data_IF_318585871941
#
_entry.id   IF_318585871941
#
_cell.length_a   1.000
_cell.length_b   1.000
_cell.length_c   1.000
_cell.angle_alpha   90.00
_cell.angle_beta   90.00
_cell.angle_gamma   90.00
#
_symmetry.space_group_name_H-M   'P 1'
#
loop_
_entity.id
_entity.type
_entity.pdbx_description
1 polymer ?
#
# COMPACT_ATOMS: atom_id res chain seq x y z
N UNK A 1 13.15 -9.98 3.09
CA UNK A 1 13.84 -9.03 2.16
C UNK A 1 12.27 -8.83 1.44
N UNK A 2 12.45 -7.15 1.04
CA UNK A 2 11.01 -6.81 0.25
C UNK A 2 11.63 -6.52 -1.30
N UNK A 3 10.50 -7.04 -2.02
CA UNK A 3 11.18 -6.48 -3.66
C UNK A 3 9.88 -6.18 -4.49
N UNK A 4 10.32 -6.08 -5.82
CA UNK A 4 9.22 -5.80 -6.32
C UNK A 4 8.83 -6.63 -7.51
N UNK A 5 7.45 -7.15 -6.86
CA UNK A 5 6.41 -8.15 -7.77
C UNK A 5 6.65 -7.85 -8.94
N UNK A 6 6.27 -8.62 -10.12
CA UNK A 6 6.18 -8.70 -11.20
C UNK A 6 5.11 -9.86 -11.95
N UNK A 7 4.82 -10.92 -11.09
CA UNK A 7 4.53 -12.20 -11.06
C UNK A 7 2.73 -12.07 -10.78
N UNK A 8 2.56 -12.35 -11.78
CA UNK A 8 0.87 -12.46 -11.92
C UNK A 8 0.61 -13.58 -10.83
N UNK A 9 0.91 -14.75 -11.20
CA UNK A 9 0.80 -15.95 -10.33
C UNK A 9 0.80 -15.33 -8.89
N UNK A 10 1.89 -14.58 -8.31
CA UNK A 10 1.88 -14.10 -7.06
C UNK A 10 0.88 -12.97 -6.78
N UNK A 11 -0.04 -12.20 -7.77
CA UNK A 11 -1.02 -10.99 -7.57
C UNK A 11 -2.13 -11.69 -7.06
N UNK A 12 -2.55 -13.60 -7.44
CA UNK A 12 -3.40 -14.23 -6.66
C UNK A 12 -3.41 -14.29 -4.94
N UNK A 13 -1.72 -14.55 -4.84
CA UNK A 13 -1.85 -14.81 -3.45
C UNK A 13 -2.03 -13.49 -2.59
N UNK A 14 -1.46 -12.34 -3.75
CA UNK A 14 -1.90 -10.63 -2.87
C UNK A 14 -3.21 -10.62 -2.80
N UNK A 15 -4.26 -10.79 -3.70
CA UNK A 15 -5.77 -10.51 -3.23
C UNK A 15 -6.01 -11.39 -2.50
N UNK A 16 -5.86 -12.67 -2.48
CA UNK A 16 -5.86 -13.75 -1.25
C UNK A 16 -5.94 -13.14 -0.11
N UNK A 17 -5.14 -12.47 0.11
CA UNK A 17 -5.01 -11.82 1.81
C UNK A 17 -6.17 -10.65 2.02
N UNK A 18 -6.63 -10.31 1.11
CA UNK A 18 -7.82 -9.01 0.98
C UNK A 18 -8.80 -9.77 1.85
N UNK A 19 -8.70 -11.45 2.16
CA UNK A 19 -9.44 -11.53 3.01
C UNK A 19 -10.16 -11.95 4.45
N UNK A 20 -8.48 -11.49 4.54
CA UNK A 20 -8.15 -10.79 6.19
C UNK A 20 -8.50 -9.63 6.49
N UNK A 21 -8.55 -8.50 5.77
CA UNK A 21 -8.66 -7.27 6.43
C UNK A 21 -10.02 -7.11 6.09
N UNK A 22 -10.37 -6.78 7.27
CA UNK A 22 -12.31 -6.82 8.26
C UNK A 22 -12.32 -5.04 6.90
N UNK A 23 -13.56 -4.84 6.44
CA UNK A 23 -14.16 -3.64 6.08
C UNK A 23 -13.66 -3.45 5.01
N UNK A 24 -12.23 -3.96 4.15
CA UNK A 24 -11.61 -3.83 2.97
C UNK A 24 -12.96 -3.02 2.01
N UNK A 25 -12.44 -2.09 1.37
CA UNK A 25 -13.76 -1.62 0.28
C UNK A 25 -13.02 -2.01 -1.41
N UNK A 26 -11.97 -2.58 -1.28
CA UNK A 26 -11.65 -2.98 -2.47
C UNK A 26 -11.70 -4.57 -2.63
N UNK A 27 -12.37 -4.97 -3.83
CA UNK A 27 -12.22 -6.49 -4.14
C UNK A 27 -11.12 -6.87 -4.66
N UNK A 28 -11.46 -8.42 -4.80
CA UNK A 28 -9.94 -8.80 -5.36
C UNK A 28 -9.92 -8.88 -6.56
N UNK A 29 -10.56 -8.66 -7.60
CA UNK A 29 -11.22 -8.75 -8.81
C UNK A 29 -10.15 -7.17 -9.23
N UNK A 30 -10.74 -6.13 -8.19
CA UNK A 30 -10.26 -4.53 -8.19
C UNK A 30 -9.13 -4.96 -7.98
N UNK A 31 -8.62 -5.16 -7.38
CA UNK A 31 -7.03 -4.91 -6.46
C UNK A 31 -6.07 -6.15 -7.76
N UNK A 32 -6.34 -7.38 -8.00
CA UNK A 32 -6.04 -7.67 -9.52
C UNK A 32 -5.56 -7.20 -10.48
N UNK A 33 -6.56 -6.20 -10.65
CA UNK A 33 -6.90 -5.54 -12.19
C UNK A 33 -5.98 -4.15 -11.84
N UNK A 34 -5.64 -3.76 -10.86
CA UNK A 34 -4.64 -2.80 -10.68
C UNK A 34 -3.14 -3.17 -10.84
N UNK A 35 -3.04 -4.28 -9.91
CA UNK A 35 -1.67 -4.88 -9.85
C UNK A 35 -1.19 -5.69 -11.71
N UNK A 36 -2.31 -6.08 -11.77
CA UNK A 36 -2.19 -6.56 -13.85
C UNK A 36 -1.19 -5.18 -14.47
N UNK A 37 -2.42 -4.09 -14.33
CA UNK A 37 -2.19 -2.47 -15.27
C UNK A 37 -0.84 -2.55 -14.49
N UNK A 38 -0.22 -2.54 -13.44
CA UNK A 38 1.22 -2.38 -13.38
C UNK A 38 2.39 -3.07 -13.71
N UNK A 39 2.25 -4.34 -14.82
CA UNK A 39 2.86 -4.74 -15.96
C UNK A 39 3.17 -3.76 -17.19
N UNK A 40 2.56 -3.03 -17.14
CA UNK A 40 2.06 -2.52 -18.30
C UNK A 40 2.09 -0.76 -18.58
N UNK A 41 1.80 -0.57 -16.80
CA UNK A 41 2.25 1.01 -16.81
C UNK A 41 3.13 1.13 -15.55
N UNK A 42 3.51 2.48 -15.55
CA UNK A 42 4.70 2.74 -14.76
C UNK A 42 3.98 3.62 -13.20
N UNK A 43 2.39 2.87 -13.62
CA UNK A 43 1.45 3.18 -12.21
C UNK A 43 1.60 3.05 -10.94
N UNK A 44 1.39 1.65 -10.93
CA UNK A 44 1.02 0.81 -10.33
C UNK A 44 2.29 0.01 -9.75
N UNK A 45 2.48 0.02 -8.25
CA UNK A 45 3.59 -0.97 -7.90
C UNK A 45 3.95 -1.75 -6.83
N UNK A 46 4.35 -2.90 -6.72
CA UNK A 46 3.45 -4.40 -5.73
C UNK A 46 5.24 -4.91 -5.36
N UNK A 47 4.75 -5.21 -4.07
CA UNK A 47 5.81 -5.54 -3.31
C UNK A 47 5.75 -6.40 -2.49
N UNK A 48 6.66 -7.35 -2.40
CA UNK A 48 6.64 -8.59 -1.45
C UNK A 48 7.78 -8.55 -0.77
N UNK A 49 7.10 -9.51 0.36
CA UNK A 49 8.39 -10.18 1.47
C UNK A 49 7.87 -11.87 1.93
N UNK A 50 9.09 -12.38 1.93
CA UNK A 50 8.87 -13.53 2.09
C UNK A 50 9.70 -14.17 2.94
N UNK A 51 9.68 -14.84 3.81
CA UNK A 51 10.30 -15.66 5.14
C UNK A 51 10.05 -16.75 5.07
N UNK A 52 11.14 -17.62 4.44
CA UNK A 52 11.39 -19.12 4.44
C UNK A 52 10.32 -19.76 3.59
N UNK A 53 10.47 -19.30 2.58
CA UNK A 53 9.59 -19.77 1.07
C UNK A 53 7.89 -19.03 0.95
N UNK A 54 7.38 -18.52 2.40
CA UNK A 54 6.14 -17.78 2.95
C UNK A 54 5.74 -16.40 2.64
N UNK A 55 4.99 -15.89 1.58
CA UNK A 55 4.49 -14.61 1.59
C UNK A 55 4.41 -13.77 3.14
N UNK A 56 4.69 -13.20 3.50
CA UNK A 56 5.16 -12.32 5.07
C UNK A 56 4.50 -10.76 5.21
N UNK A 57 4.24 -10.42 3.97
CA UNK A 57 3.74 -9.05 3.72
C UNK A 57 3.63 -8.77 2.02
N UNK A 58 2.89 -7.98 1.83
CA UNK A 58 2.89 -7.01 0.62
C UNK A 58 2.48 -6.10 0.55
N UNK A 59 2.20 -4.98 -0.11
CA UNK A 59 2.40 -3.85 -0.44
C UNK A 59 1.80 -3.16 -2.06
N UNK A 60 0.81 -2.59 -2.37
CA UNK A 60 0.35 -2.16 -3.58
C UNK A 60 0.04 -0.74 -3.39
N UNK A 61 1.04 0.34 -4.32
CA UNK A 61 1.00 1.60 -4.62
C UNK A 61 0.66 1.65 -6.06
N UNK A 62 -0.53 2.96 -5.69
CA UNK A 62 -0.93 3.83 -7.33
C UNK A 62 -0.90 4.78 -7.22
N UNK A 63 -0.15 5.82 -8.58
CA UNK A 63 0.23 7.09 -8.64
C UNK A 63 -0.60 7.35 -9.24
N UNK A 64 -1.58 8.01 -9.01
CA UNK A 64 -2.46 9.18 -9.66
C UNK A 64 -2.26 10.70 -9.36
N UNK A 65 -3.14 11.04 -9.76
CA UNK A 65 -3.28 12.96 -9.72
C UNK A 65 -4.77 12.95 -8.83
N UNK A 66 -4.71 14.35 -8.01
CA UNK A 66 -5.74 14.39 -7.12
C UNK A 66 -7.07 15.12 -8.07
N UNK A 67 -7.82 16.12 -7.58
CA UNK A 67 -8.48 16.94 -8.40
C UNK A 67 -8.42 18.26 -8.59
N UNK A 68 -7.00 18.63 -8.12
CA UNK A 68 -6.73 19.63 -8.80
C UNK A 68 -5.20 19.53 -9.64
N UNK A 69 -5.12 18.14 -10.03
CA UNK A 69 -3.90 17.58 -10.83
C UNK A 69 -2.28 17.13 -10.13
N UNK A 70 -2.41 17.52 -8.96
CA UNK A 70 -1.17 16.97 -8.49
C UNK A 70 -0.82 15.60 -8.29
N UNK A 71 0.22 14.94 -8.41
CA UNK A 71 0.38 13.38 -8.10
C UNK A 71 0.61 13.47 -6.87
N UNK A 72 0.03 11.68 -6.31
CA UNK A 72 0.19 11.85 -5.22
C UNK A 72 -0.12 9.94 -5.57
N UNK A 73 0.49 9.18 -4.34
CA UNK A 73 0.92 7.72 -4.23
C UNK A 73 0.12 7.13 -3.15
N UNK A 74 -0.80 6.75 -3.29
CA UNK A 74 -1.87 5.98 -3.12
C UNK A 74 -1.68 4.62 -2.33
N UNK A 75 -1.65 4.17 -1.14
CA UNK A 75 -1.50 2.97 -0.93
C UNK A 75 -3.35 2.00 -0.46
N UNK A 76 -3.22 1.45 -1.49
CA UNK A 76 -4.08 0.29 -2.46
C UNK A 76 -4.05 -0.31 -1.23
N UNK A 77 -3.21 -1.53 -1.08
CA UNK A 77 -3.24 -2.54 -0.33
C UNK A 77 -1.62 -2.66 0.40
N UNK A 78 -2.17 -2.85 1.38
CA UNK A 78 -1.04 -3.55 2.67
C UNK A 78 -1.37 -4.52 3.66
N UNK A 79 -0.82 -5.60 3.40
CA UNK A 79 -0.80 -6.60 4.37
C UNK A 79 0.21 -7.17 4.82
N UNK A 80 0.55 -7.29 6.23
CA UNK A 80 1.56 -8.22 7.20
C UNK A 80 1.01 -9.22 7.87
N UNK A 81 1.78 -10.03 8.04
CA UNK A 81 1.59 -11.42 8.82
C UNK A 81 2.08 -10.47 10.39
N UNK A 82 0.80 -11.17 11.34
CA UNK A 82 0.99 -10.61 12.63
C UNK A 82 2.71 -10.87 13.35
N UNK A 83 3.19 -11.82 12.91
CA UNK A 83 4.63 -12.73 13.67
C UNK A 83 5.69 -11.73 13.30
N UNK A 84 5.25 -10.56 12.49
CA UNK A 84 6.48 -9.27 12.18
C UNK A 84 5.67 -7.72 12.07
N UNK A 85 5.90 -8.06 13.40
CA UNK A 85 5.78 -6.85 13.54
C UNK A 85 6.00 -5.32 12.84
N UNK A 86 7.61 -5.35 12.36
CA UNK A 86 8.19 -4.36 11.62
C UNK A 86 8.32 -4.26 10.83
N UNK A 87 7.46 -5.16 9.67
CA UNK A 87 7.74 -5.27 8.08
C UNK A 87 6.90 -4.21 8.38
N UNK A 88 5.76 -3.98 8.98
CA UNK A 88 4.62 -2.98 8.31
C UNK A 88 5.29 -1.40 8.17
N UNK A 89 6.29 -1.17 8.82
CA UNK A 89 7.45 0.21 9.11
C UNK A 89 8.15 0.27 7.87
N UNK A 90 8.39 -0.79 7.53
CA UNK A 90 9.69 -1.31 6.23
C UNK A 90 9.17 -0.99 5.43
N UNK A 91 7.65 -1.38 4.76
CA UNK A 91 6.65 -1.08 4.15
C UNK A 91 6.10 0.39 3.74
N UNK A 92 6.06 1.08 4.73
CA UNK A 92 6.05 2.50 4.96
C UNK A 92 6.97 3.24 4.29
N UNK A 93 7.97 2.52 4.64
CA UNK A 93 9.69 3.44 4.59
C UNK A 93 9.46 3.16 2.79
N UNK A 94 9.21 2.05 2.46
CA UNK A 94 9.21 1.65 1.02
C UNK A 94 8.33 2.60 0.50
N UNK A 95 7.05 3.10 0.65
CA UNK A 95 6.05 3.83 -0.07
C UNK A 95 6.37 5.25 0.29
N UNK A 96 7.16 5.90 1.18
CA UNK A 96 7.83 7.18 1.15
C UNK A 96 8.96 7.50 0.23
N UNK A 97 9.97 6.39 0.29
CA UNK A 97 11.31 6.35 -0.79
C UNK A 97 10.58 6.37 -2.16
N UNK A 98 9.73 5.70 -2.48
CA UNK A 98 8.92 5.64 -3.69
C UNK A 98 8.28 7.29 -4.20
N UNK A 99 7.35 7.65 -3.29
CA UNK A 99 7.02 8.62 -3.69
C UNK A 99 8.37 10.11 -3.64
N UNK A 100 9.13 10.01 -2.99
CA UNK A 100 10.54 10.87 -2.99
C UNK A 100 11.32 10.33 -4.73
N UNK A 101 11.30 9.30 -4.79
CA UNK A 101 12.16 8.99 -6.73
C UNK A 101 10.87 9.21 -7.47
N UNK A 102 9.87 9.63 -7.23
CA UNK A 102 8.79 9.91 -8.42
C UNK A 102 8.40 11.22 -8.25
N UNK A 103 9.21 11.93 -7.13
CA UNK A 103 8.45 13.29 -7.04
C UNK A 103 6.98 13.80 -6.25
N UNK A 104 6.80 13.04 -6.18
CA UNK A 104 5.09 13.45 -5.22
C UNK A 104 5.13 13.56 -3.90
N UNK A 105 4.07 14.83 -4.13
CA UNK A 105 4.29 15.43 -2.85
C UNK A 105 3.21 14.79 -1.73
N UNK A 106 2.34 13.95 -2.21
CA UNK A 106 1.31 13.40 -1.08
C UNK A 106 1.41 12.11 -1.28
N UNK A 107 1.72 11.42 0.07
CA UNK A 107 1.14 10.20 0.15
C UNK A 107 -0.47 9.65 0.69
N UNK A 108 -0.99 8.76 0.59
CA UNK A 108 -2.25 8.94 0.59
C UNK A 108 -3.14 7.52 1.23
N UNK A 109 -4.02 7.07 1.67
CA UNK A 109 -4.57 5.64 2.07
C UNK A 109 -5.95 5.97 2.98
N UNK A 110 -7.03 4.82 2.39
CA UNK A 110 -8.43 4.88 2.86
C UNK A 110 -8.52 4.11 4.01
N UNK A 111 -9.13 4.16 4.72
CA UNK A 111 -9.50 2.81 5.60
C UNK A 111 -10.48 3.26 6.17
N UNK A 112 -11.11 2.03 6.49
CA UNK A 112 -12.53 1.32 7.30
C UNK A 112 -12.22 0.93 8.60
N UNK A 113 -10.99 0.48 9.05
CA UNK A 113 -10.61 -0.03 10.36
C UNK A 113 -10.51 0.60 11.20
N UNK A 114 -11.02 0.38 12.33
CA UNK A 114 -11.31 0.81 13.57
C UNK A 114 -9.90 1.80 13.92
N UNK A 115 -10.57 3.15 13.81
CA UNK A 115 -9.93 5.02 14.28
C UNK A 115 -8.74 4.59 15.04
N UNK A 116 -8.95 4.41 16.18
CA UNK A 116 -8.23 4.35 17.49
C UNK A 116 -6.42 3.18 16.96
N UNK A 117 -6.38 2.57 16.47
CA UNK A 117 -6.01 1.29 16.13
C UNK A 117 -4.51 1.74 15.02
N UNK A 118 -5.38 2.24 14.05
CA UNK A 118 -4.90 2.72 12.99
C UNK A 118 -3.92 4.51 13.42
N UNK A 119 -4.73 5.35 14.11
CA UNK A 119 -4.39 6.30 14.50
C UNK A 119 -2.91 6.66 15.07
N UNK A 120 -2.94 5.31 15.83
CA UNK A 120 -1.29 5.13 16.73
C UNK A 120 -0.38 4.79 15.68
N UNK A 121 -0.63 3.72 14.91
CA UNK A 121 0.30 3.21 13.72
C UNK A 121 0.32 4.33 12.69
N UNK A 122 -0.38 5.03 12.09
CA UNK A 122 0.08 5.93 11.07
C UNK A 122 0.44 7.55 11.46
N UNK A 123 0.24 7.89 12.70
CA UNK A 123 1.17 9.18 12.70
C UNK A 123 2.36 9.04 13.29
N UNK A 124 2.84 8.03 13.80
CA UNK A 124 4.18 7.98 13.81
C UNK A 124 5.10 8.14 12.58
N UNK A 125 4.45 8.21 11.40
CA UNK A 125 4.81 8.03 10.33
C UNK A 125 4.93 9.13 9.48
N UNK A 126 3.85 10.37 10.29
CA UNK A 126 3.74 11.49 9.84
C UNK A 126 2.68 11.83 8.98
N UNK A 127 1.61 10.61 9.17
CA UNK A 127 0.47 10.78 8.43
C UNK A 127 -0.62 11.46 9.05
N UNK A 128 -1.64 12.55 8.70
CA UNK A 128 -2.45 13.37 9.13
C UNK A 128 -3.94 12.76 8.29
N UNK A 129 -5.12 12.80 9.28
CA UNK A 129 -6.94 12.31 9.04
C UNK A 129 -7.22 13.51 8.32
N UNK A 130 -7.66 12.90 7.16
CA UNK A 130 -8.86 13.65 6.68
C UNK A 130 -9.49 13.05 6.18
N UNK A 131 -10.89 13.23 6.95
CA UNK A 131 -12.18 12.55 7.09
C UNK A 131 -11.65 11.21 6.75
N UNK A 132 -11.77 10.29 5.78
CA UNK A 132 -11.82 8.59 5.72
C UNK A 132 -10.53 8.70 5.03
N UNK A 133 -9.40 9.77 4.83
CA UNK A 133 -8.46 9.49 4.15
C UNK A 133 -7.18 10.21 5.12
N UNK A 134 -6.18 8.94 4.73
CA UNK A 134 -4.71 9.45 5.43
C UNK A 134 -3.84 9.84 4.73
N UNK A 135 -3.28 11.24 4.81
CA UNK A 135 -2.50 11.84 4.03
C UNK A 135 -0.85 12.45 4.73
N UNK A 136 0.12 12.09 3.73
CA UNK A 136 0.95 12.56 4.21
C UNK A 136 2.03 13.74 3.34
N UNK A 137 2.42 14.88 3.31
CA UNK A 137 2.95 15.63 2.31
C UNK A 137 3.91 15.09 2.53
N UNK A 138 4.99 15.25 1.30
CA UNK A 138 6.32 14.66 1.03
C UNK A 138 6.73 16.57 0.89
N UNK A 139 7.86 16.61 1.57
CA UNK A 139 8.20 18.07 1.46
C UNK A 139 9.87 17.95 1.62
#
# INVERSE_FOLDING_TARGET
MITLCKDSNEFLNITDKLKEVKGARLTQKILYNYMISGLYTDKVFTFVSYNKGRMNGCLVLFLTKDQIGELKLVLLFVWVDAHYPKLLEEFINIAIKKAQELRVKKISFITNRNKKVIDRRVNKFGFNKTCSIWEKEMI
#
